data_IF_429828233817
#
_entry.id   IF_429828233817
#
_cell.length_a   1.000
_cell.length_b   1.000
_cell.length_c   1.000
_cell.angle_alpha   90.00
_cell.angle_beta   90.00
_cell.angle_gamma   90.00
#
_symmetry.space_group_name_H-M   'P 1'
#
loop_
_entity.id
_entity.type
_entity.pdbx_description
1 polymer ?
#
# COMPACT_ATOMS: atom_id res chain seq x y z
N UNK A 1 -5.54 0.61 2.27
CA UNK A 1 -4.83 0.74 0.89
C UNK A 1 -4.47 2.55 0.82
N UNK A 2 -2.92 2.82 0.24
CA UNK A 2 -2.82 4.04 -0.02
C UNK A 2 -3.55 4.27 -1.29
N UNK A 3 -4.10 5.91 -1.31
CA UNK A 3 -5.19 6.37 -2.24
C UNK A 3 -3.62 6.81 -3.31
N UNK A 4 -4.60 7.24 -4.43
CA UNK A 4 -3.80 8.07 -5.35
C UNK A 4 -2.91 8.87 -5.19
N UNK A 5 -3.01 9.92 -4.42
CA UNK A 5 -3.06 10.78 -3.68
C UNK A 5 -0.97 10.53 -3.37
N UNK A 6 -1.46 9.65 -2.21
CA UNK A 6 -0.19 8.99 -1.10
C UNK A 6 0.67 8.92 -2.47
N UNK A 7 0.43 7.68 -3.67
CA UNK A 7 1.13 7.59 -4.88
C UNK A 7 1.55 8.50 -5.13
N UNK A 8 1.17 9.79 -5.48
CA UNK A 8 1.62 10.93 -6.04
C UNK A 8 2.45 12.09 -5.16
N UNK A 9 2.19 11.57 -4.19
CA UNK A 9 3.25 12.26 -3.25
C UNK A 9 4.79 11.70 -3.40
N UNK A 10 4.60 10.38 -3.34
CA UNK A 10 6.19 9.40 -2.85
C UNK A 10 6.55 9.53 -4.56
N UNK A 11 5.85 9.60 -5.73
CA UNK A 11 6.03 10.09 -6.86
C UNK A 11 7.03 11.08 -6.88
N UNK A 12 6.37 12.36 -6.64
CA UNK A 12 6.88 13.45 -6.79
C UNK A 12 8.34 13.50 -5.78
N UNK A 13 7.94 12.83 -4.89
CA UNK A 13 9.48 13.09 -3.75
C UNK A 13 10.40 12.24 -4.61
N UNK A 14 10.69 11.06 -4.91
CA UNK A 14 11.34 10.01 -5.86
C UNK A 14 11.96 11.01 -6.87
N UNK A 15 11.55 11.60 -7.84
CA UNK A 15 12.05 12.30 -8.51
C UNK A 15 12.40 13.54 -8.64
N UNK A 16 12.15 14.30 -7.33
CA UNK A 16 12.89 15.51 -7.00
C UNK A 16 14.29 15.06 -6.12
N UNK A 17 14.21 13.83 -5.49
CA UNK A 17 15.31 13.34 -4.82
C UNK A 17 16.08 12.20 -5.35
N UNK A 18 16.75 12.24 -5.87
CA UNK A 18 17.50 10.79 -6.94
C UNK A 18 18.51 10.45 -5.68
N UNK A 19 18.97 9.41 -5.68
CA UNK A 19 19.39 8.29 -4.91
C UNK A 19 19.44 8.47 -3.49
N UNK A 20 17.99 8.22 -3.49
CA UNK A 20 17.55 8.45 -2.09
C UNK A 20 17.37 6.44 -1.39
N UNK A 21 18.29 6.64 0.27
CA UNK A 21 18.44 5.19 0.76
C UNK A 21 17.23 4.93 1.71
N UNK A 22 16.68 4.43 1.38
CA UNK A 22 15.32 4.09 1.88
C UNK A 22 15.32 3.52 3.43
N UNK A 23 16.52 2.80 3.94
CA UNK A 23 16.65 2.13 4.68
C UNK A 23 16.87 2.95 6.09
N UNK A 24 18.20 4.20 5.68
CA UNK A 24 18.10 5.35 6.64
C UNK A 24 17.22 6.57 6.38
N UNK A 25 16.34 6.63 5.64
CA UNK A 25 15.35 7.65 5.60
C UNK A 25 13.97 7.46 5.37
N UNK A 26 13.86 6.24 5.79
CA UNK A 26 12.26 5.88 5.72
C UNK A 26 11.09 6.62 6.83
N UNK A 27 12.02 7.12 7.72
CA UNK A 27 10.86 7.51 8.87
C UNK A 27 10.94 8.82 8.43
N UNK A 28 11.86 9.61 7.83
CA UNK A 28 12.13 10.90 7.96
C UNK A 28 11.34 11.28 6.54
N UNK A 29 11.28 10.34 5.85
CA UNK A 29 10.01 10.44 4.50
C UNK A 29 8.93 9.94 4.96
N UNK A 30 8.78 9.11 5.66
CA UNK A 30 6.90 8.95 6.68
C UNK A 30 6.64 10.14 6.91
N UNK A 31 7.58 11.33 7.81
CA UNK A 31 7.02 12.19 8.31
C UNK A 31 6.89 13.29 7.31
N UNK A 32 7.51 14.00 6.65
CA UNK A 32 7.94 14.46 5.41
C UNK A 32 6.07 14.57 4.68
N UNK A 33 5.89 13.12 4.30
CA UNK A 33 4.97 12.71 2.81
C UNK A 33 3.76 13.12 3.91
N UNK A 34 3.65 12.79 5.47
CA UNK A 34 2.59 12.11 6.18
C UNK A 34 1.89 11.07 5.78
N UNK A 35 2.68 9.88 5.88
CA UNK A 35 2.14 8.59 5.48
C UNK A 35 2.62 7.63 6.54
N UNK A 36 2.66 6.71 7.15
CA UNK A 36 3.14 5.57 7.91
C UNK A 36 4.03 4.56 6.94
N UNK A 37 5.19 4.57 7.68
CA UNK A 37 6.41 4.00 7.23
C UNK A 37 6.21 3.10 6.44
N UNK A 38 5.04 2.21 7.02
CA UNK A 38 4.68 0.64 6.74
C UNK A 38 4.10 0.82 5.55
N UNK A 39 3.23 1.99 5.55
CA UNK A 39 2.74 2.46 3.75
C UNK A 39 3.40 2.23 2.95
N UNK A 40 4.28 3.62 2.72
CA UNK A 40 5.92 3.66 2.31
C UNK A 40 6.35 2.87 1.40
N UNK A 41 6.62 1.31 2.72
CA UNK A 41 7.48 0.43 2.30
C UNK A 41 6.37 -0.30 1.16
N UNK A 42 5.05 -0.59 1.49
CA UNK A 42 4.58 -1.36 0.44
C UNK A 42 3.98 -0.77 -1.16
N UNK A 43 3.89 0.36 -0.84
CA UNK A 43 3.98 1.60 -2.42
C UNK A 43 5.48 1.51 -2.82
N UNK A 44 6.29 1.79 -2.28
CA UNK A 44 7.62 1.29 -2.83
C UNK A 44 7.70 -0.02 -3.69
N UNK A 45 7.39 -1.44 -3.19
CA UNK A 45 6.91 -2.15 -3.43
C UNK A 45 6.43 -2.99 -4.84
N UNK A 46 5.25 -1.85 -4.87
CA UNK A 46 4.30 -1.67 -5.97
C UNK A 46 5.03 -0.80 -6.98
N UNK A 47 5.92 0.33 -6.72
CA UNK A 47 6.35 1.25 -7.94
C UNK A 47 7.28 0.20 -8.16
N UNK A 48 8.27 -0.95 -7.47
CA UNK A 48 9.50 -1.61 -8.13
C UNK A 48 8.31 -2.48 -8.79
N UNK A 49 7.57 -3.53 -8.55
CA UNK A 49 7.03 -4.15 -9.52
C UNK A 49 6.16 -3.51 -10.48
N UNK A 50 5.93 -2.42 -10.94
CA UNK A 50 5.43 -1.93 -12.19
C UNK A 50 6.66 -1.03 -12.63
N UNK A 51 7.90 -1.03 -12.36
CA UNK A 51 9.49 -0.29 -12.73
C UNK A 51 9.13 1.14 -12.98
N UNK A 52 8.46 1.57 -12.14
CA UNK A 52 8.80 3.01 -11.81
C UNK A 52 9.93 3.53 -11.28
N UNK A 53 10.46 2.59 -10.77
CA UNK A 53 11.53 2.75 -9.48
C UNK A 53 12.26 1.54 -9.47
N UNK A 54 13.69 2.06 -9.41
CA UNK A 54 14.37 0.72 -9.55
C UNK A 54 15.18 0.75 -7.71
N UNK A 55 15.57 -0.27 -7.54
CA UNK A 55 16.59 -0.46 -5.86
C UNK A 55 17.92 -0.82 -6.30
N UNK A 56 18.91 -0.23 -6.02
CA UNK A 56 20.31 -0.74 -6.23
C UNK A 56 21.04 -0.30 -4.87
N UNK A 57 21.31 -1.12 -4.07
CA UNK A 57 21.84 -1.52 -2.89
C UNK A 57 21.24 -0.54 -2.08
N UNK A 58 19.90 -0.25 -1.58
CA UNK A 58 19.06 -0.08 -0.77
C UNK A 58 18.60 1.82 -1.07
N UNK A 59 18.96 1.99 -2.27
CA UNK A 59 18.65 3.28 -2.82
C UNK A 59 18.08 3.62 -3.96
N UNK A 60 16.95 4.02 -3.59
CA UNK A 60 15.76 4.24 -4.61
C UNK A 60 15.64 5.38 -5.68
N UNK A 61 16.08 4.64 -7.04
CA UNK A 61 15.70 5.66 -8.19
C UNK A 61 14.74 5.58 -8.80
N UNK A 62 14.48 6.90 -9.93
CA UNK A 62 12.80 6.68 -10.73
C UNK A 62 13.93 5.84 -12.30
N UNK A 63 13.43 5.20 -12.54
CA UNK A 63 13.25 4.25 -13.71
C UNK A 63 12.98 5.45 -15.28
N UNK A 64 14.27 5.13 -15.99
CA UNK A 64 14.52 6.53 -16.58
C UNK A 64 13.27 6.15 -17.62
N UNK A 65 12.83 4.96 -18.32
CA UNK A 65 12.41 4.64 -19.24
C UNK A 65 10.56 3.96 -18.99
N UNK A 66 10.33 3.89 -17.47
CA UNK A 66 9.04 4.31 -16.86
C UNK A 66 8.03 4.32 -18.20
N UNK A 67 6.83 3.72 -18.13
CA UNK A 67 5.81 3.49 -18.80
C UNK A 67 4.47 3.72 -17.84
N UNK A 68 3.46 4.51 -18.22
CA UNK A 68 2.35 4.81 -17.54
C UNK A 68 1.59 3.10 -17.29
N UNK A 69 1.32 2.50 -16.34
CA UNK A 69 0.97 1.56 -16.02
C UNK A 69 -0.17 1.51 -14.50
N UNK A 70 -1.39 0.47 -14.25
CA UNK A 70 -2.01 0.69 -13.90
C UNK A 70 -1.53 0.40 -12.05
N UNK A 71 -1.77 1.11 -11.08
CA UNK A 71 -1.66 0.54 -10.01
C UNK A 71 -2.13 -1.00 -8.86
N UNK A 72 -3.14 -1.02 -10.24
CA UNK A 72 -3.82 -2.22 -9.20
C UNK A 72 -3.49 -3.49 -10.22
N UNK A 73 -2.49 -3.49 -11.00
CA UNK A 73 -1.49 -4.21 -11.97
C UNK A 73 -0.29 -5.02 -11.08
N UNK A 74 -0.23 -4.69 -9.96
CA UNK A 74 0.55 -5.02 -9.32
C UNK A 74 0.45 -5.72 -8.61
N UNK A 75 1.04 -7.09 -8.49
CA UNK A 75 0.98 -8.18 -7.91
C UNK A 75 0.56 -8.25 -6.19
N UNK A 76 1.30 -7.27 -5.91
CA UNK A 76 1.59 -6.87 -4.32
C UNK A 76 0.04 -5.98 -3.38
N UNK A 77 -0.32 -5.22 -4.99
CA UNK A 77 -2.24 -4.30 -5.01
C UNK A 77 -2.94 -5.60 -4.76
N UNK A 78 -3.28 -6.50 -5.45
CA UNK A 78 -4.06 -7.34 -5.65
C UNK A 78 -4.18 -8.23 -4.35
N UNK A 79 -2.79 -8.51 -4.16
CA UNK A 79 -2.53 -9.66 -2.67
C UNK A 79 -3.16 -8.76 -1.86
N UNK A 80 -3.13 -7.76 -1.44
CA UNK A 80 -3.37 -6.90 -0.25
C UNK A 80 -4.74 -6.50 -0.10
N UNK A 81 -5.42 -6.05 -1.99
CA UNK A 81 -7.01 -6.01 -1.85
C UNK A 81 -7.62 -7.85 -1.72
N UNK A 82 -7.07 -8.64 -2.10
CA UNK A 82 -7.52 -9.61 -1.18
C UNK A 82 -7.71 -10.38 0.12
N UNK A 83 -6.52 -10.18 0.72
CA UNK A 83 -6.14 -9.95 1.79
C UNK A 83 -7.34 -8.74 2.99
N UNK A 84 -7.74 -8.28 2.15
CA UNK A 84 -8.94 -6.95 2.86
C UNK A 84 -9.96 -7.44 2.53
N UNK A 85 -10.22 -8.07 1.71
CA UNK A 85 -11.56 -8.59 1.06
C UNK A 85 -11.67 -10.36 1.83
N UNK A 86 -10.85 -10.49 2.28
CA UNK A 86 -10.72 -11.80 2.89
C UNK A 86 -11.41 -11.62 4.33
N UNK A 87 -10.66 -10.86 5.27
CA UNK A 87 -10.42 -9.87 6.70
C UNK A 87 -11.64 -9.73 6.60
N UNK A 88 -12.93 -8.87 5.77
CA UNK A 88 -13.77 -8.29 4.93
C UNK A 88 -15.00 -9.18 5.91
N UNK A 89 -14.85 -10.29 4.91
CA UNK A 89 -15.22 -11.88 5.00
C UNK A 89 -15.69 -12.24 5.96
N UNK A 90 -14.50 -12.72 6.99
CA UNK A 90 -14.07 -13.16 7.71
C UNK A 90 -15.08 -12.39 9.44
N UNK A 91 -14.67 -11.10 9.56
CA UNK A 91 -15.52 -9.95 9.93
C UNK A 91 -16.93 -10.05 10.08
N UNK A 92 -17.35 -10.19 8.64
CA UNK A 92 -18.89 -10.44 8.36
C UNK A 92 -19.42 -11.74 9.00
N UNK A 93 -18.66 -12.89 9.06
CA UNK A 93 -19.39 -13.97 8.86
C UNK A 93 -19.64 -14.09 10.72
N UNK A 94 -18.13 -13.99 11.58
CA UNK A 94 -18.59 -13.84 12.72
C UNK A 94 -19.82 -12.73 13.06
N UNK A 95 -19.92 -11.34 12.40
CA UNK A 95 -21.25 -10.76 13.05
C UNK A 95 -22.35 -10.91 12.72
N UNK A 96 -22.14 -11.71 11.48
CA UNK A 96 -23.87 -12.22 10.97
C UNK A 96 -24.07 -14.01 12.03
N UNK A 97 -23.68 -14.37 12.72
CA UNK A 97 -23.56 -15.18 13.55
C UNK A 97 -24.18 -14.75 15.14
N UNK A 98 -23.24 -14.08 15.49
CA UNK A 98 -24.32 -12.92 16.30
C UNK A 98 -25.00 -12.29 16.24
N UNK A 99 -25.38 -11.57 15.12
CA UNK A 99 -26.61 -11.06 14.66
C UNK A 99 -28.17 -11.78 14.79
N UNK A 100 -27.45 -13.23 13.63
CA UNK A 100 -28.68 -13.93 14.24
C UNK A 100 -28.84 -14.60 15.32
N UNK A 101 -27.92 -14.76 15.98
CA UNK A 101 -28.05 -14.91 17.58
C UNK A 101 -28.99 -14.36 18.71
N UNK A 102 -28.27 -12.96 18.07
CA UNK A 102 -29.09 -12.00 19.22
C UNK A 102 -30.73 -11.42 18.52
N UNK A 103 -30.81 -11.75 17.38
CA UNK A 103 -32.11 -12.00 16.51
C UNK A 103 -32.87 -13.38 17.04
N UNK A 104 -32.46 -14.54 17.31
CA UNK A 104 -33.07 -15.79 17.91
C UNK A 104 -33.75 -14.85 19.46
N UNK A 105 -33.13 -14.79 20.06
CA UNK A 105 -32.44 -14.47 21.67
C UNK A 105 -33.93 -13.65 21.80
N UNK A 106 -34.36 -12.40 21.13
CA UNK A 106 -35.01 -11.03 20.83
C UNK A 106 -36.66 -11.91 20.21
N UNK A 107 -36.46 -12.73 19.93
CA UNK A 107 -37.54 -13.53 18.94
C UNK A 107 -38.89 -14.23 19.79
N UNK A 108 -37.97 -14.73 20.86
CA UNK A 108 -38.93 -14.95 22.36
C UNK A 108 -38.93 -14.15 23.71
#
# INVERSE_FOLDING_TARGET
MPDRHSYAKLFRFVKQYPNFNIATHLQQLADHLDIASQTIVFMIQVFLELDFITVQDEVVNLNPNYRSKNLSSAPSYQLREEQLEAEKSLLASNTNELVSFVQHCLAD
#
